data_IF_171721765480
#
_entry.id   IF_171721765480
#
_cell.length_a   1.000
_cell.length_b   1.000
_cell.length_c   1.000
_cell.angle_alpha   90.00
_cell.angle_beta   90.00
_cell.angle_gamma   90.00
#
_symmetry.space_group_name_H-M   'P 1'
#
loop_
_entity.id
_entity.type
_entity.pdbx_description
1 polymer ?
#
# COMPACT_ATOMS: atom_id res chain seq x y z
N UNK A 1 -20.71 5.57 -4.31
CA UNK A 1 -20.10 4.33 -4.90
C UNK A 1 -18.48 4.76 -4.36
N UNK A 2 -17.11 3.71 -4.19
CA UNK A 2 -16.44 3.33 -3.44
C UNK A 2 -15.25 3.63 -3.94
N UNK A 3 -14.16 3.87 -3.83
CA UNK A 3 -12.97 4.36 -4.52
C UNK A 3 -12.89 3.19 -5.27
N UNK A 4 -13.43 2.35 -5.64
CA UNK A 4 -12.90 0.75 -6.46
C UNK A 4 -12.66 1.36 -8.12
N UNK A 5 -13.89 2.07 -8.32
CA UNK A 5 -13.47 2.67 -9.98
C UNK A 5 -11.71 3.75 -10.01
N UNK A 6 -11.52 3.92 -8.90
CA UNK A 6 -10.66 5.26 -8.79
C UNK A 6 -9.17 4.05 -8.34
N UNK A 7 -8.90 2.95 -7.96
CA UNK A 7 -7.93 1.81 -7.32
C UNK A 7 -7.85 1.04 -8.86
N UNK A 8 -8.94 0.91 -9.73
CA UNK A 8 -8.77 -0.27 -11.26
C UNK A 8 -8.65 1.22 -11.90
N UNK A 9 -8.52 2.41 -12.19
CA UNK A 9 -7.83 3.25 -12.55
C UNK A 9 -6.55 3.90 -12.75
N UNK A 10 -6.12 3.28 -10.96
CA UNK A 10 -4.53 3.33 -10.75
C UNK A 10 -3.81 2.37 -11.03
N UNK A 11 -4.55 0.72 -10.60
CA UNK A 11 -3.89 0.00 -11.77
C UNK A 11 -3.97 -0.25 -12.85
N UNK A 12 -4.92 0.43 -14.03
CA UNK A 12 -4.57 0.09 -15.20
C UNK A 12 -3.60 0.52 -15.89
N UNK A 13 -3.61 1.99 -15.13
CA UNK A 13 -2.70 3.62 -15.54
C UNK A 13 -1.22 3.35 -15.37
N UNK A 14 -0.76 2.79 -14.11
CA UNK A 14 1.06 2.80 -13.93
C UNK A 14 1.34 1.38 -14.52
N UNK A 15 2.66 2.01 -14.38
CA UNK A 15 3.46 1.23 -15.20
C UNK A 15 3.87 -0.01 -14.09
N UNK A 16 4.05 -0.26 -12.59
CA UNK A 16 4.02 -0.63 -12.00
C UNK A 16 3.38 -0.82 -10.79
N UNK A 17 2.70 -1.32 -10.00
CA UNK A 17 1.61 -1.51 -8.83
C UNK A 17 2.54 -1.41 -6.93
N UNK A 18 2.30 -0.94 -6.82
CA UNK A 18 2.69 -1.29 -4.66
C UNK A 18 1.61 -1.71 -4.27
N UNK A 19 1.43 -2.81 -3.99
CA UNK A 19 0.87 -3.18 -3.10
C UNK A 19 1.04 -3.52 -1.72
N UNK A 20 0.74 -2.25 -0.66
CA UNK A 20 1.47 -1.91 0.22
C UNK A 20 -0.03 -2.97 1.87
N UNK A 21 1.09 -3.61 2.36
CA UNK A 21 0.40 -4.71 3.12
C UNK A 21 1.27 -4.16 4.81
N UNK A 22 0.36 -4.43 5.87
CA UNK A 22 1.09 -4.40 7.40
C UNK A 22 1.61 -5.77 7.63
N UNK A 23 2.67 -5.51 8.18
CA UNK A 23 3.61 -6.61 8.43
C UNK A 23 2.97 -7.36 9.80
N UNK A 24 2.45 -6.34 10.57
CA UNK A 24 2.31 -7.09 11.84
C UNK A 24 1.12 -7.95 11.48
N UNK A 25 0.13 -7.60 10.57
CA UNK A 25 -1.58 -8.56 10.51
C UNK A 25 -1.40 -8.54 8.49
N UNK A 26 -0.62 -9.34 8.34
CA UNK A 26 -0.26 -9.15 6.99
C UNK A 26 -1.45 -10.23 6.02
N UNK A 27 -1.92 -11.41 6.81
CA UNK A 27 -3.57 -11.77 6.21
C UNK A 27 -4.30 -10.84 6.22
N UNK A 28 -4.75 -9.95 7.22
CA UNK A 28 -5.56 -8.82 7.40
C UNK A 28 -5.56 -8.06 6.30
N UNK A 29 -4.52 -7.89 6.06
CA UNK A 29 -4.06 -6.29 4.77
C UNK A 29 -4.00 -6.89 3.84
N UNK A 30 -4.16 -8.02 3.30
CA UNK A 30 -4.38 -8.49 1.99
C UNK A 30 -5.64 -8.43 1.00
N UNK A 31 -5.67 -7.46 0.52
CA UNK A 31 -6.75 -7.37 -0.67
C UNK A 31 -7.13 -8.16 -1.54
N UNK A 32 -7.97 -9.36 -1.41
CA UNK A 32 -8.37 -10.05 -2.94
C UNK A 32 -8.67 -9.35 -4.16
N UNK A 33 -9.67 -8.06 -3.47
CA UNK A 33 -10.29 -7.46 -5.22
C UNK A 33 -9.22 -6.64 -5.99
N UNK A 34 -8.23 -6.07 -5.27
CA UNK A 34 -6.87 -5.85 -5.94
C UNK A 34 -6.09 -6.26 -6.28
N UNK A 35 -6.05 -7.77 -6.14
CA UNK A 35 -5.31 -9.01 -6.79
C UNK A 35 -6.17 -9.46 -7.88
N UNK A 36 -7.29 -9.78 -7.57
CA UNK A 36 -8.04 -9.86 -8.73
C UNK A 36 -7.95 -8.33 -9.95
N UNK A 37 -7.95 -7.54 -9.39
CA UNK A 37 -7.82 -6.49 -10.30
C UNK A 37 -6.08 -6.82 -11.37
N UNK A 38 -5.24 -6.40 -10.51
CA UNK A 38 -3.84 -6.87 -10.76
C UNK A 38 -3.70 -8.11 -11.97
N UNK A 39 -4.54 -9.26 -11.41
CA UNK A 39 -4.73 -10.01 -12.77
C UNK A 39 -4.99 -9.76 -13.70
N UNK A 40 -6.46 -9.61 -13.89
CA UNK A 40 -7.32 -8.83 -14.87
C UNK A 40 -6.63 -7.69 -15.73
N UNK A 41 -5.85 -6.86 -15.38
CA UNK A 41 -4.85 -5.94 -15.81
C UNK A 41 -3.25 -6.35 -16.49
N UNK A 42 -2.83 -7.45 -16.14
CA UNK A 42 -2.16 -8.56 -16.45
C UNK A 42 -0.67 -7.40 -16.19
N UNK A 43 -1.07 -6.81 -14.65
CA UNK A 43 -0.12 -5.41 -14.03
C UNK A 43 0.59 -6.19 -13.24
N UNK A 44 2.13 -5.53 -13.63
CA UNK A 44 3.46 -6.51 -12.40
C UNK A 44 2.91 -5.27 -11.23
N UNK A 45 3.36 -5.88 -10.06
CA UNK A 45 3.12 -5.54 -8.98
C UNK A 45 3.63 -6.06 -7.72
N UNK A 46 4.24 -5.06 -6.88
CA UNK A 46 5.06 -5.33 -5.58
C UNK A 46 4.52 -5.76 -4.67
N UNK A 47 4.97 -6.88 -3.84
CA UNK A 47 3.87 -6.58 -2.40
C UNK A 47 5.28 -6.03 -1.22
N UNK A 48 4.62 -4.94 -0.41
CA UNK A 48 5.13 -4.36 -0.04
C UNK A 48 5.18 -4.21 1.46
N UNK A 49 5.58 -5.33 2.70
CA UNK A 49 5.32 -4.97 3.70
C UNK A 49 5.89 -3.75 4.51
N UNK A 50 5.01 -3.24 5.39
CA UNK A 50 5.25 -2.07 5.76
C UNK A 50 5.07 -2.17 7.63
N UNK A 51 5.54 -1.29 7.97
CA UNK A 51 5.74 -0.97 9.69
C UNK A 51 6.17 -2.45 10.32
N UNK A 52 7.64 -2.69 9.50
CA UNK A 52 8.54 -3.97 10.07
C UNK A 52 8.73 -3.30 10.81
N UNK A 53 9.32 -1.98 11.84
CA UNK A 53 9.63 -1.66 13.06
C UNK A 53 9.11 -1.81 14.21
N UNK A 54 7.70 -2.26 13.83
CA UNK A 54 6.10 -2.43 14.95
C UNK A 54 5.92 -4.02 14.80
N UNK A 55 6.97 -5.04 14.17
CA UNK A 55 6.60 -6.77 13.72
C UNK A 55 7.37 -7.03 14.22
N UNK A 56 7.40 -8.11 15.44
CA UNK A 56 8.82 -9.13 15.58
C UNK A 56 9.20 -9.57 14.80
N UNK A 57 10.74 -10.06 14.61
CA UNK A 57 11.48 -10.63 13.78
C UNK A 57 11.31 -12.10 13.43
N UNK A 58 10.60 -12.86 14.28
CA UNK A 58 9.85 -14.17 13.66
C UNK A 58 9.07 -13.85 12.57
N UNK A 59 7.74 -12.84 12.85
CA UNK A 59 6.87 -12.18 11.59
C UNK A 59 7.75 -12.36 10.46
N UNK A 60 8.94 -11.11 10.45
CA UNK A 60 9.76 -10.16 9.42
C UNK A 60 9.99 -11.82 8.65
N UNK A 61 10.51 -13.12 9.78
CA UNK A 61 11.34 -14.03 8.99
C UNK A 61 10.26 -15.19 8.10
N UNK A 62 9.25 -15.33 8.89
CA UNK A 62 8.30 -16.29 8.21
C UNK A 62 7.77 -15.20 7.00
N UNK A 63 7.67 -14.02 6.86
CA UNK A 63 7.05 -13.11 5.68
C UNK A 63 8.02 -12.95 4.28
N UNK A 64 9.17 -13.22 5.24
CA UNK A 64 10.32 -13.30 4.23
C UNK A 64 10.68 -14.65 3.36
N UNK A 65 10.23 -15.71 4.11
CA UNK A 65 10.14 -17.07 3.69
C UNK A 65 8.95 -17.20 2.63
N UNK A 66 8.23 -17.05 2.57
CA UNK A 66 7.20 -16.93 2.11
C UNK A 66 6.81 -16.05 1.11
N UNK A 67 7.27 -15.14 0.93
CA UNK A 67 7.25 -14.15 0.26
C UNK A 67 8.84 -13.35 -0.30
N UNK A 68 9.49 -14.70 -0.88
CA UNK A 68 11.28 -14.12 -1.36
C UNK A 68 11.26 -12.78 -2.45
N UNK A 69 10.18 -12.41 -3.28
CA UNK A 69 10.12 -11.26 -3.99
C UNK A 69 9.75 -9.95 -3.21
N UNK A 70 9.34 -10.26 -1.70
CA UNK A 70 8.32 -8.71 -1.58
C UNK A 70 9.28 -7.75 -1.02
N UNK A 71 9.19 -6.57 -0.74
CA UNK A 71 9.82 -5.75 0.16
C UNK A 71 9.25 -5.21 1.34
N UNK A 72 10.26 -5.23 2.37
CA UNK A 72 10.19 -5.44 3.98
C UNK A 72 10.65 -3.82 4.55
N UNK A 73 9.64 -2.35 4.73
CA UNK A 73 10.21 -1.50 4.63
C UNK A 73 9.49 -1.03 6.17
N UNK A 74 10.15 0.20 6.73
CA UNK A 74 9.18 1.04 7.11
C UNK A 74 9.43 2.90 6.91
N UNK A 75 8.27 3.17 6.36
CA UNK A 75 8.39 4.52 5.98
C UNK A 75 8.54 6.07 6.97
N UNK A 76 8.44 5.54 8.03
CA UNK A 76 8.69 6.80 9.10
C UNK A 76 10.36 6.67 9.97
N UNK A 77 10.93 5.21 9.20
CA UNK A 77 12.22 4.98 10.33
C UNK A 77 13.30 4.91 8.89
N UNK A 78 12.34 5.13 7.67
CA UNK A 78 13.12 4.98 6.55
C UNK A 78 14.17 3.75 6.47
N UNK A 79 13.79 2.71 6.53
CA UNK A 79 14.42 1.22 6.68
C UNK A 79 13.79 0.75 5.51
N UNK A 80 14.37 0.38 4.63
CA UNK A 80 14.43 -0.77 3.09
C UNK A 80 14.06 -0.07 1.91
N UNK A 81 13.57 1.72 2.26
CA UNK A 81 13.31 2.72 1.42
C UNK A 81 14.43 2.44 -0.13
N UNK A 82 15.49 2.59 0.16
CA UNK A 82 16.48 3.06 -1.08
C UNK A 82 17.07 1.66 -1.84
N UNK A 83 16.43 0.44 -1.26
CA UNK A 83 16.48 -1.24 -1.53
C UNK A 83 14.87 -0.83 -2.43
N UNK A 84 13.98 -0.63 -2.00
CA UNK A 84 12.89 -0.74 -2.92
C UNK A 84 13.07 0.44 -4.07
N UNK A 85 13.43 1.73 -3.51
CA UNK A 85 13.71 2.87 -5.63
C UNK A 85 14.61 1.92 -6.36
N UNK A 86 16.15 1.48 -5.81
CA UNK A 86 16.74 1.13 -6.53
C UNK A 86 15.84 -0.12 -7.32
N UNK A 87 15.59 -1.22 -6.59
CA UNK A 87 15.07 -2.09 -7.52
C UNK A 87 13.84 -1.61 -8.67
N UNK A 88 12.85 -0.63 -8.13
CA UNK A 88 11.85 -0.34 -9.36
C UNK A 88 12.64 0.63 -10.28
N UNK A 89 13.61 0.83 -10.11
CA UNK A 89 14.69 1.97 -11.49
C UNK A 89 15.11 0.82 -12.38
N UNK A 90 15.59 -0.33 -11.42
CA UNK A 90 16.33 -1.35 -12.63
C UNK A 90 15.09 -1.97 -13.02
N UNK A 91 13.71 -2.31 -12.27
CA UNK A 91 12.94 -2.67 -13.24
C UNK A 91 12.18 -2.16 -14.31
N UNK A 92 12.44 -0.55 -14.38
CA UNK A 92 11.80 1.02 -15.35
C UNK A 92 13.22 0.43 -16.28
N UNK A 93 14.34 0.34 -15.89
CA UNK A 93 15.60 0.54 -17.01
C UNK A 93 15.26 -0.84 -17.71
N UNK A 94 14.70 -2.44 -17.24
CA UNK A 94 14.61 -3.30 -17.95
C UNK A 94 13.60 -3.25 -18.84
N UNK A 95 12.81 -2.51 -18.55
CA UNK A 95 11.26 -2.29 -19.60
C UNK A 95 11.19 -0.94 -20.47
N UNK A 96 12.56 -0.32 -20.54
CA UNK A 96 12.80 0.77 -21.22
C UNK A 96 12.31 1.92 -21.26
N UNK A 97 11.53 1.98 -19.88
CA UNK A 97 10.99 2.79 -18.97
C UNK A 97 11.69 4.20 -18.87
N UNK A 98 11.48 5.48 -18.71
CA UNK A 98 12.81 6.45 -18.58
C UNK A 98 11.71 6.77 -17.50
N UNK A 99 10.82 7.34 -16.80
CA UNK A 99 10.02 7.88 -16.30
C UNK A 99 8.72 6.95 -15.58
N UNK A 100 8.81 5.87 -14.79
CA UNK A 100 8.28 5.12 -13.99
C UNK A 100 6.67 5.90 -12.91
N UNK A 101 5.92 5.32 -13.77
CA UNK A 101 4.78 5.34 -12.93
C UNK A 101 4.07 4.49 -11.86
N UNK A 102 4.20 5.23 -11.11
CA UNK A 102 3.98 4.11 -9.61
C UNK A 102 2.51 4.04 -8.88
N UNK A 103 1.87 2.93 -8.86
CA UNK A 103 0.25 3.27 -8.59
C UNK A 103 0.69 2.57 -6.75
N UNK A 104 -0.20 3.02 -6.08
CA UNK A 104 -0.31 2.83 -4.61
C UNK A 104 -1.48 2.20 -4.12
N UNK A 105 -1.75 1.35 -3.82
CA UNK A 105 -2.68 0.33 -3.48
C UNK A 105 -2.92 -0.09 -2.15
N UNK A 106 -3.76 -0.10 -1.48
CA UNK A 106 -3.95 -1.20 0.24
C UNK A 106 -5.26 -0.76 0.74
N UNK A 107 -4.91 -1.34 1.75
CA UNK A 107 -5.94 -0.58 2.92
C UNK A 107 -5.90 0.54 3.73
N UNK A 108 -6.65 1.09 4.29
CA UNK A 108 -6.66 2.29 4.93
C UNK A 108 -5.47 2.12 5.58
N UNK A 109 -4.40 2.82 6.28
CA UNK A 109 -3.59 3.04 7.77
C UNK A 109 -2.57 2.16 7.00
N UNK A 110 -2.65 1.07 6.62
CA UNK A 110 -1.40 0.00 6.17
C UNK A 110 0.16 1.40 5.84
N UNK A 111 0.11 2.51 5.88
CA UNK A 111 1.22 2.86 5.51
C UNK A 111 1.86 3.40 4.25
N UNK A 112 0.59 3.34 3.19
CA UNK A 112 0.82 4.00 2.03
C UNK A 112 1.58 5.25 1.56
N UNK A 113 1.17 6.47 2.80
CA UNK A 113 1.34 7.85 3.01
C UNK A 113 2.87 7.45 3.23
N UNK A 114 3.32 6.77 4.36
CA UNK A 114 4.25 6.58 5.05
C UNK A 114 5.58 6.37 3.59
N UNK A 115 5.41 5.36 2.96
CA UNK A 115 6.19 4.95 1.77
C UNK A 115 6.10 6.06 0.68
N UNK A 116 5.46 7.09 0.46
CA UNK A 116 5.52 7.75 -0.68
C UNK A 116 6.43 8.79 0.12
N UNK A 117 5.86 9.42 1.49
CA UNK A 117 6.68 10.55 1.72
C UNK A 117 8.36 10.20 1.59
N UNK A 118 8.60 8.48 1.98
CA UNK A 118 10.10 8.37 2.32
C UNK A 118 10.41 8.53 0.88
N UNK A 119 9.66 7.73 -0.20
CA UNK A 119 10.19 7.71 -1.84
C UNK A 119 10.27 9.03 -2.23
N UNK A 120 9.92 10.19 -1.75
CA UNK A 120 9.86 11.64 -2.26
C UNK A 120 10.73 12.25 -1.67
N UNK A 121 11.02 11.79 -0.75
CA UNK A 121 12.55 13.23 0.49
C UNK A 121 13.34 12.68 -0.34
N UNK A 122 13.64 13.39 -1.37
CA UNK A 122 15.07 14.39 -2.07
C UNK A 122 14.60 15.74 -2.31
N UNK A 123 13.53 15.64 -2.76
CA UNK A 123 12.54 17.14 -3.46
C UNK A 123 11.13 17.32 -2.94
N UNK A 124 11.12 18.40 -2.53
CA UNK A 124 9.80 18.84 -1.80
C UNK A 124 8.85 17.69 -3.01
N UNK A 125 7.46 17.28 -2.45
CA UNK A 125 6.62 16.18 -3.12
C UNK A 125 5.70 17.44 -4.00
N UNK A 126 5.49 18.52 -4.64
CA UNK A 126 4.23 19.27 -5.10
C UNK A 126 3.33 18.22 -5.27
N UNK A 127 2.47 18.55 -4.83
CA UNK A 127 1.13 18.09 -4.94
C UNK A 127 0.32 18.19 -5.72
N UNK A 128 0.32 18.12 -7.19
CA UNK A 128 -0.34 17.98 -8.15
C UNK A 128 -1.59 17.73 -8.14
N UNK A 129 -2.59 18.54 -7.65
CA UNK A 129 -4.09 18.47 -7.87
C UNK A 129 -4.31 18.54 -9.80
N UNK A 130 -4.79 17.53 -10.11
CA UNK A 130 -5.13 17.73 -11.54
C UNK A 130 -6.60 18.66 -11.10
N UNK A 131 -6.76 19.62 -12.08
CA UNK A 131 -8.38 20.48 -11.86
C UNK A 131 -9.42 19.96 -12.69
N UNK A 132 -10.05 19.36 -12.39
CA UNK A 132 -11.20 18.76 -12.65
C UNK A 132 -12.22 17.44 -11.93
N UNK A 133 -10.73 16.89 -11.38
CA UNK A 133 -11.08 16.01 -10.84
C UNK A 133 -11.49 15.49 -8.99
N UNK A 134 -12.84 15.57 -8.57
CA UNK A 134 -13.13 15.92 -7.47
C UNK A 134 -12.63 14.41 -6.24
N UNK A 135 -12.07 14.42 -5.21
CA UNK A 135 -11.75 13.80 -4.21
C UNK A 135 -11.01 12.81 -4.82
N UNK A 136 -9.98 12.62 -6.02
CA UNK A 136 -9.30 11.94 -6.50
C UNK A 136 -7.80 11.50 -6.40
N UNK A 137 -7.70 10.25 -7.38
CA UNK A 137 -6.09 10.08 -7.52
C UNK A 137 -4.92 11.87 -6.92
N UNK A 138 -4.11 11.14 -6.19
CA UNK A 138 -2.82 12.11 -6.16
C UNK A 138 -1.69 12.11 -7.00
N UNK A 139 -1.58 12.75 -7.45
CA UNK A 139 -0.06 12.84 -8.43
C UNK A 139 1.30 13.38 -7.70
N UNK A 140 2.09 12.20 -7.46
CA UNK A 140 3.05 12.77 -7.01
C UNK A 140 5.03 13.16 -6.91
N UNK A 141 5.76 13.94 -7.81
CA UNK A 141 7.08 13.37 -8.08
C UNK A 141 7.73 13.10 -6.75
N UNK A 142 8.27 11.62 -7.17
CA UNK A 142 9.28 11.60 -6.17
C UNK A 142 11.16 11.39 -6.71
N UNK A 143 11.49 12.29 -7.51
CA UNK A 143 12.74 12.38 -8.03
C UNK A 143 12.44 11.32 -9.48
N UNK A 144 13.27 10.36 -9.88
CA UNK A 144 12.61 9.93 -11.23
C UNK A 144 11.70 9.31 -11.34
N UNK A 145 10.64 9.00 -10.09
CA UNK A 145 9.69 8.86 -10.32
C UNK A 145 8.64 9.54 -9.95
N UNK A 146 7.03 8.95 -11.27
CA UNK A 146 6.06 9.88 -10.52
C UNK A 146 5.21 8.39 -10.30
N UNK A 147 4.50 9.30 -8.99
CA UNK A 147 3.74 8.12 -8.29
C UNK A 147 2.18 8.76 -8.15
N UNK A 148 1.60 7.50 -8.39
CA UNK A 148 -0.33 7.60 -8.31
C UNK A 148 -0.75 7.15 -7.04
N UNK A 149 -1.15 7.65 -6.29
CA UNK A 149 -1.87 7.45 -4.75
C UNK A 149 -2.98 7.27 -5.38
N UNK A 150 -3.44 5.83 -4.69
CA UNK A 150 -5.13 5.89 -4.47
C UNK A 150 -5.73 6.04 -2.94
N UNK A 151 -7.09 6.36 -2.86
CA UNK A 151 -7.50 6.39 -1.30
C UNK A 151 -7.49 4.95 -1.09
N UNK A 152 -7.37 5.02 0.21
CA UNK A 152 -7.34 3.32 0.58
C UNK A 152 -8.66 2.70 0.48
N UNK A 153 -8.77 1.80 0.30
CA UNK A 153 -9.82 0.97 0.33
C UNK A 153 -10.27 -0.40 0.68
N UNK A 154 -11.12 -0.34 1.26
CA UNK A 154 -12.18 -1.31 1.52
C UNK A 154 -13.20 -2.20 0.72
N UNK A 155 -13.07 -3.29 0.48
CA UNK A 155 -14.05 -4.28 0.18
C UNK A 155 -15.39 -3.81 0.52
N UNK A 156 -16.13 -4.39 0.11
CA UNK A 156 -18.14 -3.83 0.30
C UNK A 156 -18.28 -5.22 1.27
N UNK A 157 -17.69 -6.04 0.97
CA UNK A 157 -17.99 -7.62 1.67
C UNK A 157 -16.78 -8.31 3.24
N UNK A 158 -15.79 -6.96 3.33
CA UNK A 158 -15.04 -6.58 4.50
C UNK A 158 -16.17 -6.68 6.10
N UNK A 159 -15.84 -7.61 6.65
CA UNK A 159 -17.06 -7.55 8.27
C UNK A 159 -15.96 -6.25 8.93
N UNK A 160 -16.78 -5.57 10.30
CA UNK A 160 -16.76 -4.34 10.29
C UNK A 160 -15.48 -4.88 11.39
N UNK A 161 -15.33 -6.35 11.77
CA UNK A 161 -14.07 -6.57 12.75
C UNK A 161 -13.05 -6.91 11.91
N UNK A 162 -12.80 -6.90 10.57
CA UNK A 162 -11.23 -6.30 10.30
C UNK A 162 -11.17 -5.15 9.79
N UNK A 163 -12.18 -4.26 10.01
CA UNK A 163 -11.79 -2.48 9.66
C UNK A 163 -11.61 -2.12 11.40
N UNK A 164 -11.80 -2.44 12.03
CA UNK A 164 -11.50 -2.46 13.63
C UNK A 164 -9.74 -2.71 13.29
N UNK A 165 -9.78 -3.74 13.46
CA UNK A 165 -8.24 -4.29 13.18
C UNK A 165 -7.55 -3.90 12.42
N UNK A 166 -7.53 -3.43 11.47
CA UNK A 166 -7.14 -2.71 10.49
C UNK A 166 -7.05 -0.41 11.19
N UNK A 167 -7.87 -0.55 11.73
CA UNK A 167 -8.05 0.72 11.91
C UNK A 167 -8.79 1.67 10.72
N UNK A 168 -9.05 1.18 9.85
CA UNK A 168 -9.62 1.43 8.95
C UNK A 168 -11.65 1.94 9.18
N UNK A 169 -11.99 1.94 10.50
CA UNK A 169 -13.46 2.35 10.82
C UNK A 169 -12.99 3.39 12.59
N UNK A 170 -13.84 4.06 12.63
CA UNK A 170 -13.66 5.22 13.29
C UNK A 170 -14.11 4.05 14.71
N UNK A 171 -13.49 3.94 16.22
CA UNK A 171 -13.73 3.06 17.16
C UNK A 171 -15.18 2.99 17.57
N UNK A 172 -15.48 5.02 17.71
CA UNK A 172 -17.01 4.57 18.01
C UNK A 172 -18.00 4.54 17.54
N UNK A 173 -17.81 4.09 16.16
CA UNK A 173 -19.01 3.79 14.79
C UNK A 173 -19.23 1.61 14.87
N UNK A 174 -17.83 1.63 15.38
CA UNK A 174 -17.89 0.09 16.00
C UNK A 174 -19.31 -0.82 16.70
N UNK A 175 -19.77 -1.37 15.95
CA UNK A 175 -21.12 -2.35 16.57
C UNK A 175 -20.85 -2.91 17.83
N UNK A 176 -19.26 -3.37 17.73
CA UNK A 176 -18.86 -4.74 18.59
C UNK A 176 -17.18 -4.33 18.74
N UNK A 177 -17.03 -3.25 19.36
CA UNK A 177 -15.52 -2.56 20.19
C UNK A 177 -14.83 -3.97 20.96
N UNK A 178 -15.36 -4.51 21.81
CA UNK A 178 -14.79 -5.41 22.43
C UNK A 178 -14.39 -6.87 21.80
N UNK A 179 -15.51 -7.13 21.04
CA UNK A 179 -14.56 -8.37 20.19
C UNK A 179 -13.70 -7.63 18.87
N UNK A 180 -13.02 -6.30 18.65
CA UNK A 180 -12.23 -6.22 17.97
C UNK A 180 -11.35 -6.47 19.00
N UNK A 181 -11.01 -5.86 20.18
CA UNK A 181 -10.00 -5.63 21.27
C UNK A 181 -10.10 -6.82 21.77
N UNK A 182 -10.48 -7.77 21.75
CA UNK A 182 -10.26 -9.12 22.02
C UNK A 182 -9.47 -9.96 21.02
N UNK A 183 -9.51 -10.25 19.36
CA UNK A 183 -8.53 -10.14 18.62
C UNK A 183 -7.24 -9.60 18.90
N UNK A 184 -7.65 -8.70 18.72
CA UNK A 184 -6.43 -7.75 18.54
C UNK A 184 -5.18 -7.97 19.92
N UNK A 185 -5.83 -8.41 21.25
CA UNK A 185 -4.86 -8.82 22.74
C UNK A 185 -5.00 -10.45 22.51
N UNK A 186 -5.69 -11.33 21.48
CA UNK A 186 -5.58 -12.65 21.69
C UNK A 186 -4.37 -12.92 20.37
N UNK A 187 -3.83 -11.91 19.64
CA UNK A 187 -3.25 -12.05 18.40
C UNK A 187 -1.71 -11.88 18.82
N UNK A 188 -2.01 -10.80 19.54
CA UNK A 188 -0.31 -10.82 20.41
C UNK A 188 0.34 -10.60 21.58
#
# INVERSE_FOLDING_TARGET
>A
MGYWPIVEKVIAESDFVLVVLDARMPEISENKGVFKMLKKHRKESFRIFTKIDLASEEVINKLRKEHPKAFFVSGIKNLGISNLKRSLLIEAKRKKISYPLIGIVGYPNVGKSAIINALSKRQKAKISRVAGTTKGIQWIKAGSLKIMDSPGIVPIEDNELKLGILGAKNPEKLKNLEKVLLKIILKN
#
